data_IF_005397897387
#
_entry.id   IF_005397897387
#
_cell.length_a   1.000
_cell.length_b   1.000
_cell.length_c   1.000
_cell.angle_alpha   90.00
_cell.angle_beta   90.00
_cell.angle_gamma   90.00
#
_symmetry.space_group_name_H-M   'P 1'
#
loop_
_entity.id
_entity.type
_entity.pdbx_description
1 polymer ?
#
# COMPACT_ATOMS: atom_id res chain seq x y z
N UNK A 1 8.51 0.22 28.59
CA UNK A 1 8.47 0.79 27.02
C UNK A 1 9.67 1.86 26.39
N UNK A 2 10.18 1.40 25.04
CA UNK A 2 10.91 1.79 24.27
C UNK A 2 10.74 3.27 23.93
N UNK A 3 11.92 3.76 23.56
CA UNK A 3 11.90 5.04 22.93
C UNK A 3 11.45 5.19 21.36
N UNK A 4 10.83 4.03 20.67
CA UNK A 4 9.97 4.39 19.77
C UNK A 4 9.14 3.55 20.43
N UNK A 5 8.26 3.03 21.36
CA UNK A 5 6.73 3.03 21.49
C UNK A 5 6.40 4.62 22.38
N UNK A 6 7.17 5.08 22.90
CA UNK A 6 6.79 6.37 22.75
C UNK A 6 6.54 7.52 22.05
N UNK A 7 7.53 7.23 20.85
CA UNK A 7 7.08 8.22 19.37
C UNK A 7 6.17 7.72 18.75
N UNK A 8 6.15 6.55 18.66
CA UNK A 8 4.40 6.09 18.18
C UNK A 8 3.35 6.49 19.26
N UNK A 9 3.41 6.17 20.18
CA UNK A 9 2.02 6.74 20.81
C UNK A 9 1.79 8.61 21.39
N UNK A 10 3.30 9.38 20.59
CA UNK A 10 2.79 10.58 20.47
C UNK A 10 2.18 10.93 18.98
N UNK A 11 2.69 10.23 17.92
CA UNK A 11 2.39 10.34 16.79
C UNK A 11 0.87 9.92 16.73
N UNK A 12 0.66 8.91 17.02
CA UNK A 12 -0.85 8.44 17.58
C UNK A 12 -1.49 9.22 17.68
N UNK A 13 -1.50 10.04 19.06
CA UNK A 13 -2.19 10.85 19.98
C UNK A 13 -2.69 12.34 19.12
N UNK A 14 -1.45 12.57 18.55
CA UNK A 14 -1.53 13.85 17.73
C UNK A 14 -2.14 13.74 16.38
N UNK A 15 -2.04 12.41 15.53
CA UNK A 15 -2.93 11.97 14.50
C UNK A 15 -4.09 12.17 14.87
N UNK A 16 -4.28 11.45 15.70
CA UNK A 16 -6.24 11.50 16.32
C UNK A 16 -6.56 13.02 16.60
N UNK A 17 -5.68 13.14 17.21
CA UNK A 17 -6.12 14.76 17.56
C UNK A 17 -6.29 15.56 16.02
N UNK A 18 -5.31 15.59 15.42
CA UNK A 18 -5.62 16.09 14.24
C UNK A 18 -7.09 15.71 13.02
N UNK A 19 -7.24 14.12 13.25
CA UNK A 19 -8.54 13.85 12.80
C UNK A 19 -9.69 14.68 13.07
N UNK A 20 -9.86 14.74 14.46
CA UNK A 20 -10.91 15.14 15.62
C UNK A 20 -10.86 16.74 15.14
N UNK A 21 -10.00 17.55 14.69
CA UNK A 21 -10.31 18.69 14.54
C UNK A 21 -10.64 19.24 13.07
N UNK A 22 -10.27 17.97 12.21
CA UNK A 22 -10.49 18.54 10.74
C UNK A 22 -12.08 18.62 10.50
N UNK A 23 -13.04 18.03 11.32
CA UNK A 23 -14.44 18.50 10.82
C UNK A 23 -14.67 19.82 11.10
N UNK A 24 -14.06 20.76 12.35
CA UNK A 24 -14.15 22.03 12.66
C UNK A 24 -12.82 23.13 11.33
N UNK A 25 -12.11 22.58 11.29
CA UNK A 25 -10.94 23.46 9.99
C UNK A 25 -10.09 22.12 9.41
N UNK A 26 -10.89 22.01 8.36
CA UNK A 26 -10.02 20.72 7.91
C UNK A 26 -8.19 21.41 7.31
N UNK A 27 -8.26 22.66 6.52
CA UNK A 27 -7.06 23.03 5.74
C UNK A 27 -6.09 23.29 6.93
N UNK A 28 -6.62 23.69 8.34
CA UNK A 28 -5.29 23.87 9.68
C UNK A 28 -5.12 22.90 9.77
N UNK A 29 -5.90 21.57 9.68
CA UNK A 29 -5.51 19.92 10.45
C UNK A 29 -4.63 19.00 9.25
N UNK A 30 -4.44 19.40 7.95
CA UNK A 30 -3.87 19.14 6.68
C UNK A 30 -2.90 19.56 7.27
N UNK A 31 -2.64 20.87 7.31
CA UNK A 31 -1.16 21.48 7.31
C UNK A 31 -0.38 21.05 8.51
N UNK A 32 -1.33 20.68 9.80
CA UNK A 32 -0.76 20.27 11.19
C UNK A 32 0.14 18.75 10.84
N UNK A 33 -1.03 18.11 10.02
CA UNK A 33 -0.28 16.27 9.46
C UNK A 33 0.62 16.53 9.19
N UNK A 34 0.77 17.90 8.47
CA UNK A 34 2.23 18.30 7.45
C UNK A 34 3.26 18.10 8.20
N UNK A 35 2.89 19.62 8.67
CA UNK A 35 3.96 19.78 9.86
C UNK A 35 4.35 18.37 10.96
N UNK A 36 3.08 17.78 11.26
CA UNK A 36 3.39 16.78 12.01
C UNK A 36 4.75 15.59 11.63
N UNK A 37 4.31 14.90 10.26
CA UNK A 37 5.01 13.86 9.28
C UNK A 37 6.86 15.01 9.64
N UNK A 38 6.75 16.62 9.73
CA UNK A 38 7.75 16.86 9.31
C UNK A 38 8.69 16.96 10.43
N UNK A 39 8.52 16.95 11.60
CA UNK A 39 8.45 16.50 13.11
C UNK A 39 9.59 15.29 13.85
N UNK A 40 8.44 14.14 12.93
CA UNK A 40 8.78 12.99 13.05
C UNK A 40 9.60 12.15 12.36
N UNK A 41 9.72 12.69 11.24
CA UNK A 41 10.64 12.12 10.29
C UNK A 41 11.93 13.17 9.48
N UNK A 42 12.87 12.62 10.01
CA UNK A 42 14.37 12.99 9.41
C UNK A 42 15.01 12.15 8.97
N UNK A 43 14.61 12.41 7.52
CA UNK A 43 15.07 11.37 6.13
C UNK A 43 14.93 11.78 4.77
N UNK A 44 15.65 11.34 3.92
CA UNK A 44 15.28 11.40 2.79
C UNK A 44 13.63 11.63 2.08
N UNK A 45 12.72 10.39 2.85
CA UNK A 45 11.68 10.61 2.66
C UNK A 45 10.94 12.17 2.78
N UNK A 46 11.17 12.57 3.52
CA UNK A 46 10.85 13.95 4.32
C UNK A 46 11.04 14.84 3.02
N UNK A 47 11.88 15.00 2.22
CA UNK A 47 12.41 16.10 1.92
C UNK A 47 11.47 16.22 0.19
N UNK A 48 11.09 15.27 -0.20
CA UNK A 48 10.43 14.75 -1.62
C UNK A 48 8.40 14.99 -1.29
N UNK A 49 8.54 14.41 -0.23
CA UNK A 49 7.20 13.98 -0.01
C UNK A 49 6.62 15.33 0.65
N UNK A 50 7.19 16.11 1.38
CA UNK A 50 6.82 17.91 1.69
C UNK A 50 6.82 18.38 0.94
N UNK A 51 8.07 18.11 -0.65
CA UNK A 51 7.68 19.16 -1.26
C UNK A 51 6.39 19.13 -1.95
N UNK A 52 6.46 17.86 -2.29
CA UNK A 52 4.54 17.32 -3.25
C UNK A 52 3.69 18.11 -2.38
N UNK A 53 3.17 17.63 -0.98
CA UNK A 53 2.71 17.85 0.07
C UNK A 53 1.71 19.15 -0.09
N UNK A 54 3.31 20.35 -0.02
CA UNK A 54 3.38 21.58 0.26
C UNK A 54 3.02 22.40 -1.14
N UNK A 55 3.08 21.99 -1.78
CA UNK A 55 2.83 22.68 -3.41
C UNK A 55 0.92 22.16 -3.55
N UNK A 56 0.75 21.06 -2.67
CA UNK A 56 -0.66 20.41 -2.96
C UNK A 56 -1.26 21.36 -2.10
N UNK A 57 -1.00 22.07 -1.02
CA UNK A 57 -1.93 22.48 -0.12
C UNK A 57 -1.11 24.35 -0.05
N UNK A 58 -0.58 24.34 -1.12
CA UNK A 58 -0.65 26.26 -1.77
C UNK A 58 -2.02 26.27 -2.08
N UNK A 59 -2.48 25.28 -2.93
CA UNK A 59 -3.81 25.76 -3.36
C UNK A 59 -4.76 25.39 -2.24
N UNK A 60 -5.23 26.21 -1.77
CA UNK A 60 -7.01 26.26 -0.89
C UNK A 60 -8.37 25.75 -1.70
N UNK A 61 -8.02 25.55 -3.08
CA UNK A 61 -9.27 24.95 -3.43
C UNK A 61 -9.13 23.64 -4.53
N UNK A 62 -8.00 22.97 -3.81
CA UNK A 62 -7.64 21.82 -4.55
C UNK A 62 -8.50 20.71 -4.15
N UNK A 63 -9.27 20.10 -5.34
CA UNK A 63 -10.24 18.65 -5.06
C UNK A 63 -9.67 17.88 -3.91
N UNK A 64 -8.53 17.94 -3.09
CA UNK A 64 -8.15 16.72 -2.30
C UNK A 64 -8.41 16.94 -0.96
N UNK A 65 -8.86 18.21 -1.15
CA UNK A 65 -9.31 18.62 0.49
C UNK A 65 -10.92 17.78 0.85
N UNK A 66 -11.42 17.84 -0.82
CA UNK A 66 -12.76 16.91 -0.68
C UNK A 66 -12.82 15.49 -0.37
N UNK A 67 -11.34 15.02 -1.31
CA UNK A 67 -11.27 13.42 -0.54
C UNK A 67 -10.71 13.45 -0.04
N UNK A 68 -10.19 14.04 0.98
CA UNK A 68 -9.98 14.15 2.81
C UNK A 68 -11.42 13.84 3.53
N UNK A 69 -11.48 14.90 3.16
CA UNK A 69 -13.27 15.03 4.07
C UNK A 69 -13.77 14.14 3.79
N UNK A 70 -14.31 13.60 2.70
CA UNK A 70 -15.04 12.08 2.21
C UNK A 70 -13.91 10.95 2.77
N UNK A 71 -13.08 10.83 3.15
CA UNK A 71 -12.33 9.75 3.48
C UNK A 71 -12.09 9.59 5.27
N UNK A 72 -12.38 11.22 5.90
CA UNK A 72 -12.69 11.36 7.33
C UNK A 72 -13.86 10.80 7.70
N UNK A 73 -15.00 11.05 6.95
CA UNK A 73 -16.35 10.52 7.12
C UNK A 73 -16.89 9.23 6.79
N UNK A 74 -16.09 8.83 6.21
CA UNK A 74 -16.79 7.63 5.66
C UNK A 74 -15.72 6.35 5.74
N UNK A 75 -14.99 6.47 6.64
CA UNK A 75 -14.39 5.15 6.76
C UNK A 75 -13.97 5.54 8.10
N UNK A 76 -13.74 4.19 9.12
CA UNK A 76 -13.60 4.03 10.77
C UNK A 76 -12.15 4.70 10.91
N UNK A 77 -12.37 5.76 12.04
CA UNK A 77 -11.29 6.63 12.32
C UNK A 77 -9.89 5.98 12.78
N UNK A 78 -10.30 4.82 13.34
CA UNK A 78 -8.90 3.90 13.84
C UNK A 78 -8.40 3.39 12.94
N UNK A 79 -9.09 2.54 12.10
CA UNK A 79 -8.22 1.81 10.87
C UNK A 79 -7.83 2.92 10.25
N UNK A 80 -7.82 4.09 9.89
CA UNK A 80 -7.37 5.43 8.97
C UNK A 80 -6.45 5.74 9.13
N UNK A 81 -6.63 5.56 10.89
CA UNK A 81 -5.30 6.59 11.62
C UNK A 81 -4.02 5.08 11.60
N UNK A 82 -4.90 3.37 12.09
CA UNK A 82 -4.21 2.99 12.05
C UNK A 82 -2.75 2.60 10.96
N UNK A 83 -3.81 2.57 9.74
CA UNK A 83 -3.19 2.47 8.40
C UNK A 83 -2.14 3.74 8.50
N UNK A 84 -2.59 4.40 8.33
CA UNK A 84 -1.38 5.86 8.00
C UNK A 84 -0.36 5.65 8.49
N UNK A 85 -0.50 5.30 9.85
CA UNK A 85 0.82 5.70 10.61
C UNK A 85 1.28 4.14 10.19
N UNK A 86 0.95 2.93 9.68
CA UNK A 86 1.88 2.24 10.02
C UNK A 86 3.00 2.39 8.68
N UNK A 87 1.88 2.69 7.40
CA UNK A 87 2.45 3.12 6.70
C UNK A 87 3.86 4.34 6.64
N UNK A 88 2.99 5.43 7.02
CA UNK A 88 3.89 6.42 7.31
C UNK A 88 5.45 6.67 8.39
N UNK A 89 4.64 5.83 9.68
CA UNK A 89 5.84 5.82 10.63
C UNK A 89 6.88 4.50 10.49
N UNK A 90 5.80 3.63 11.04
CA UNK A 90 6.29 2.33 10.37
C UNK A 90 7.02 1.78 9.72
N UNK A 91 6.76 1.91 8.16
CA UNK A 91 7.64 1.30 7.12
C UNK A 91 8.33 2.67 6.61
N UNK A 92 8.09 4.39 6.47
CA UNK A 92 8.94 4.75 5.84
C UNK A 92 9.75 5.78 6.74
N UNK A 93 9.42 5.86 8.40
CA UNK A 93 10.35 6.11 8.82
C UNK A 93 11.27 5.35 10.21
N UNK A 94 10.76 4.00 10.47
CA UNK A 94 10.81 3.65 11.53
C UNK A 94 11.78 2.39 10.84
N UNK A 95 10.91 1.55 9.91
CA UNK A 95 11.49 0.23 9.51
C UNK A 95 12.75 0.70 8.31
N UNK A 96 12.27 1.97 7.44
CA UNK A 96 13.58 2.43 6.80
C UNK A 96 14.82 2.78 7.43
N UNK A 97 15.11 3.21 8.88
CA UNK A 97 16.02 2.83 9.72
C UNK A 97 16.69 1.69 9.89
N UNK A 98 15.62 1.00 10.32
CA UNK A 98 16.01 -0.80 10.43
C UNK A 98 16.75 -0.91 9.29
N UNK A 99 15.93 -0.74 7.77
CA UNK A 99 16.14 -1.82 6.40
C UNK A 99 17.82 -0.93 6.02
N UNK A 100 18.39 0.38 6.56
CA UNK A 100 19.32 1.13 5.94
C UNK A 100 20.61 0.56 7.05
N UNK A 101 20.09 0.49 7.95
CA UNK A 101 20.71 -0.29 9.14
C UNK A 101 21.56 -1.66 8.50
N UNK A 102 20.55 -2.66 8.08
CA UNK A 102 21.01 -3.63 7.72
C UNK A 102 21.66 -4.18 6.33
N UNK A 103 21.15 -3.87 5.48
CA UNK A 103 21.56 -3.24 4.20
C UNK A 103 22.98 -2.74 4.46
N UNK A 104 23.42 -1.78 5.24
CA UNK A 104 25.05 -1.24 5.44
C UNK A 104 25.88 -2.14 6.28
N UNK A 105 25.22 -3.41 6.80
CA UNK A 105 25.88 -4.33 7.69
C UNK A 105 26.36 -5.64 7.06
N UNK A 106 24.86 -5.81 5.92
CA UNK A 106 25.01 -7.27 5.16
C UNK A 106 25.51 -6.78 3.79
N UNK A 107 25.32 -5.82 3.60
CA UNK A 107 25.61 -5.47 2.39
C UNK A 107 24.77 -6.05 0.89
N UNK A 108 23.48 -6.15 0.93
CA UNK A 108 22.51 -6.87 0.09
C UNK A 108 21.63 -5.68 -0.08
N UNK A 109 20.77 -5.58 -0.76
CA UNK A 109 19.53 -4.94 -0.79
C UNK A 109 18.32 -5.64 -0.19
N UNK A 110 17.33 -4.91 0.52
CA UNK A 110 16.15 -6.30 1.56
C UNK A 110 14.74 -4.50 0.79
N UNK A 111 14.28 -5.05 0.37
CA UNK A 111 13.03 -4.20 -0.50
C UNK A 111 12.21 -3.79 0.90
N UNK A 112 11.81 -2.55 0.92
CA UNK A 112 10.61 -1.73 2.00
C UNK A 112 8.97 -2.66 2.18
N UNK A 113 8.85 -3.49 1.30
CA UNK A 113 7.47 -3.81 0.75
C UNK A 113 7.90 -4.95 0.41
N UNK A 114 7.20 -6.38 1.06
CA UNK A 114 7.07 -7.56 -0.10
C UNK A 114 5.57 -7.51 -0.75
N UNK A 115 5.73 -8.18 -1.95
CA UNK A 115 4.36 -8.22 -2.51
C UNK A 115 4.36 -10.11 -2.70
N UNK A 116 3.04 -10.47 -2.34
CA UNK A 116 2.48 -11.69 -2.78
C UNK A 116 1.58 -12.06 -3.88
N UNK A 117 2.00 -12.73 -4.67
CA UNK A 117 0.84 -13.20 -5.87
C UNK A 117 -0.39 -14.22 -5.06
N UNK A 118 -1.59 -14.18 -4.40
CA UNK A 118 -2.40 -15.88 -4.11
C UNK A 118 -3.18 -15.98 -4.92
N UNK A 119 -2.80 -17.33 -5.62
CA UNK A 119 -3.61 -18.07 -6.56
C UNK A 119 -3.74 -19.80 -6.12
N UNK A 120 -5.16 -20.07 -5.85
CA UNK A 120 -5.16 -21.29 -4.67
C UNK A 120 -5.10 -22.63 -6.12
N UNK A 121 -5.49 -22.04 -7.27
CA UNK A 121 -4.98 -22.62 -8.66
C UNK A 121 -3.92 -23.40 -8.86
N UNK A 122 -2.98 -22.54 -8.33
CA UNK A 122 -1.97 -23.71 -8.43
C UNK A 122 -1.32 -24.56 -7.13
N UNK A 123 -1.07 -25.70 -7.59
CA UNK A 123 -0.82 -27.02 -6.72
C UNK A 123 0.24 -26.56 -6.38
N UNK A 124 0.33 -27.25 -4.94
CA UNK A 124 1.34 -27.02 -3.80
C UNK A 124 1.86 -25.36 -3.58
N UNK A 125 1.14 -24.72 -4.08
CA UNK A 125 1.15 -23.17 -4.16
C UNK A 125 1.53 -22.98 -2.19
N UNK A 126 1.70 -22.02 -2.05
CA UNK A 126 2.46 -21.55 -0.01
C UNK A 126 1.06 -20.96 0.33
N UNK A 127 1.06 -20.84 1.81
CA UNK A 127 -0.32 -20.79 2.81
C UNK A 127 0.03 -19.68 3.45
N UNK A 128 -1.21 -19.43 4.02
CA UNK A 128 -1.15 -18.20 5.29
C UNK A 128 0.11 -18.52 6.80
N UNK A 129 0.42 -19.57 6.64
CA UNK A 129 1.76 -20.10 7.55
C UNK A 129 2.92 -19.82 6.96
N UNK A 130 3.09 -19.65 5.85
CA UNK A 130 4.61 -19.35 4.90
C UNK A 130 3.94 -17.87 4.79
N UNK A 131 2.76 -17.34 4.90
CA UNK A 131 2.98 -15.42 4.75
C UNK A 131 2.96 -15.35 6.21
N UNK A 132 2.57 -15.85 7.31
CA UNK A 132 3.36 -15.24 8.40
C UNK A 132 4.37 -15.45 8.93
N UNK A 133 5.24 -16.50 8.63
CA UNK A 133 6.89 -16.39 8.47
C UNK A 133 7.30 -15.54 7.68
N UNK A 134 6.70 -15.32 6.47
CA UNK A 134 7.30 -13.87 5.67
C UNK A 134 7.27 -12.55 6.74
N UNK A 135 6.26 -12.08 7.42
CA UNK A 135 5.60 -11.37 7.69
C UNK A 135 6.69 -10.63 9.15
N UNK A 136 6.88 -12.03 10.06
CA UNK A 136 7.76 -12.09 10.81
C UNK A 136 9.12 -12.00 10.83
N UNK A 137 9.77 -12.64 9.72
CA UNK A 137 10.97 -12.32 9.02
C UNK A 137 11.12 -10.77 8.24
N UNK A 138 10.42 -10.47 8.11
CA UNK A 138 10.24 -9.31 7.43
C UNK A 138 10.89 -7.92 8.55
N UNK A 139 9.80 -8.24 9.63
CA UNK A 139 10.07 -7.03 10.77
C UNK A 139 11.60 -7.16 11.23
N UNK A 140 11.41 -8.20 11.52
CA UNK A 140 13.35 -8.13 11.55
C UNK A 140 14.71 -7.51 11.10
N UNK A 141 14.00 -7.06 9.68
CA UNK A 141 14.44 -6.75 8.77
C UNK A 141 14.30 -5.33 8.30
N UNK A 142 13.25 -4.53 9.02
CA UNK A 142 12.68 -3.15 8.89
C UNK A 142 11.46 -3.34 7.33
N UNK A 143 11.13 -4.42 7.79
CA UNK A 143 9.93 -4.12 6.50
C UNK A 143 8.51 -4.24 7.04
N UNK A 144 7.35 -3.32 7.07
CA UNK A 144 6.40 -3.13 7.43
C UNK A 144 5.42 -3.13 7.46
N UNK A 145 5.48 -3.36 5.32
CA UNK A 145 4.36 -3.24 4.95
C UNK A 145 4.43 -4.75 3.70
N UNK A 146 3.28 -5.06 3.40
CA UNK A 146 3.08 -6.12 2.45
C UNK A 146 2.17 -5.41 1.24
N UNK A 147 1.90 -6.48 0.56
CA UNK A 147 0.92 -6.36 -0.50
C UNK A 147 0.55 -7.45 -0.89
N UNK A 148 -0.66 -8.03 -1.20
CA UNK A 148 -1.13 -8.74 -1.76
C UNK A 148 -2.16 -8.77 -2.79
N UNK A 149 -1.86 -9.61 -3.92
CA UNK A 149 -3.17 -10.01 -5.01
C UNK A 149 -3.55 -11.18 -5.32
N UNK A 150 -5.22 -11.35 -4.97
CA UNK A 150 -5.76 -12.55 -5.66
C UNK A 150 -5.70 -12.84 -6.82
N UNK A 151 -5.27 -13.75 -7.40
CA UNK A 151 -5.31 -13.84 -9.46
C UNK A 151 -6.94 -14.36 -9.73
N UNK A 152 -7.55 -14.89 -8.39
CA UNK A 152 -9.02 -15.69 -9.09
C UNK A 152 -9.96 -15.74 -7.89
N UNK A 153 -9.98 -16.05 -6.94
CA UNK A 153 -11.04 -16.76 -5.98
C UNK A 153 -10.05 -15.61 -4.06
N UNK A 154 -10.82 -15.64 -3.35
CA UNK A 154 -10.05 -15.21 -2.24
C UNK A 154 -10.65 -16.26 -0.77
N UNK A 155 -10.21 -17.82 -1.69
CA UNK A 155 -9.87 -18.80 -0.74
C UNK A 155 -9.02 -18.64 -0.02
N UNK A 156 -9.47 -19.21 1.69
CA UNK A 156 -8.46 -19.08 2.49
C UNK A 156 -7.97 -17.87 3.25
N UNK A 157 -9.23 -16.81 2.86
CA UNK A 157 -9.03 -15.33 3.03
C UNK A 157 -9.02 -15.00 4.61
N UNK A 158 -9.66 -15.81 4.86
CA UNK A 158 -10.05 -15.91 6.66
C UNK A 158 -8.87 -16.16 7.40
N UNK A 159 -8.00 -17.00 6.84
CA UNK A 159 -6.55 -17.23 7.47
C UNK A 159 -5.49 -16.02 7.19
N UNK A 160 -5.62 -16.09 5.82
CA UNK A 160 -4.45 -14.48 5.90
C UNK A 160 -5.31 -13.35 6.76
N UNK A 161 -6.27 -13.49 7.00
CA UNK A 161 -6.68 -11.92 7.62
C UNK A 161 -6.61 -12.18 9.15
N UNK A 162 -6.28 -13.76 9.86
CA UNK A 162 -5.83 -13.69 11.18
C UNK A 162 -4.23 -13.44 11.32
N UNK A 163 -3.46 -13.67 9.87
CA UNK A 163 -2.18 -13.24 10.26
C UNK A 163 -1.96 -12.02 10.00
N UNK A 164 -2.77 -11.09 9.24
CA UNK A 164 -2.71 -9.87 9.17
C UNK A 164 -3.26 -9.02 10.85
N UNK A 165 -4.18 -9.39 11.24
CA UNK A 165 -4.89 -8.91 12.57
C UNK A 165 -3.35 -9.33 13.88
N UNK A 166 -2.66 -10.34 13.57
CA UNK A 166 -1.64 -10.48 14.35
C UNK A 166 -0.04 -9.54 14.53
N UNK A 167 -0.52 -9.03 13.12
CA UNK A 167 0.45 -7.82 13.22
C UNK A 167 0.20 -6.52 13.04
N UNK A 168 -0.75 -5.73 14.39
CA UNK A 168 -0.85 -4.62 13.72
C UNK A 168 0.02 -3.71 13.78
N UNK A 169 0.72 -3.76 13.71
CA UNK A 169 2.28 -2.43 13.22
C UNK A 169 2.67 -2.51 11.86
N UNK A 170 2.19 -3.66 11.20
CA UNK A 170 2.57 -3.66 9.55
C UNK A 170 1.25 -3.44 8.64
N UNK A 171 1.50 -2.72 7.68
CA UNK A 171 0.35 -2.13 6.84
C UNK A 171 0.39 -3.01 5.71
N UNK A 172 -1.17 -3.20 5.26
CA UNK A 172 -1.35 -4.63 4.33
C UNK A 172 -1.95 -3.84 3.73
N UNK A 173 -1.93 -4.26 1.97
CA UNK A 173 -2.88 -3.73 1.02
C UNK A 173 -3.11 -5.04 0.34
N UNK A 174 -4.24 -5.19 -0.11
CA UNK A 174 -5.05 -6.25 -0.73
C UNK A 174 -5.61 -5.97 -2.39
N UNK A 175 -4.90 -6.24 -3.09
CA UNK A 175 -5.63 -6.14 -4.62
C UNK A 175 -6.44 -7.58 -4.85
N UNK A 176 -8.13 -7.14 -4.63
CA UNK A 176 -9.24 -8.39 -4.53
C UNK A 176 -9.31 -8.76 -6.13
N UNK A 177 -9.64 -10.14 -6.43
CA UNK A 177 -9.98 -10.85 -7.33
C UNK A 177 -11.28 -9.83 -7.67
N UNK A 178 -12.13 -10.18 -8.78
CA UNK A 178 -13.59 -10.18 -9.18
C UNK A 178 -14.30 -11.01 -8.50
N UNK A 179 -14.08 -12.31 -7.94
CA UNK A 179 -15.13 -13.09 -6.95
C UNK A 179 -15.32 -12.21 -5.96
N UNK A 180 -17.03 -12.01 -5.92
CA UNK A 180 -17.75 -11.75 -4.78
C UNK A 180 -17.15 -11.77 -3.54
N UNK A 181 -16.90 -11.05 -1.94
CA UNK A 181 -17.14 -11.35 -0.77
C UNK A 181 -18.12 -12.29 -0.26
N UNK A 182 -18.16 -12.75 0.64
CA UNK A 182 -19.12 -13.54 1.32
C UNK A 182 -19.21 -12.53 2.44
N UNK A 183 -20.38 -12.43 3.23
CA UNK A 183 -20.86 -11.51 4.37
C UNK A 183 -19.49 -11.76 5.64
N UNK A 184 -19.22 -13.23 5.67
CA UNK A 184 -18.08 -13.14 6.81
C UNK A 184 -16.86 -12.47 6.27
N UNK A 185 -16.23 -13.03 4.86
CA UNK A 185 -15.23 -12.30 4.44
C UNK A 185 -15.30 -10.59 4.96
N UNK A 186 -16.28 -10.19 4.62
CA UNK A 186 -16.76 -8.45 4.98
C UNK A 186 -16.69 -7.93 6.16
N UNK A 187 -17.06 -9.02 7.64
CA UNK A 187 -16.94 -8.66 8.54
C UNK A 187 -15.72 -8.55 8.77
N UNK A 188 -14.92 -9.85 8.52
CA UNK A 188 -13.89 -10.23 8.79
C UNK A 188 -12.70 -8.57 8.75
N UNK A 189 -12.99 -8.07 7.56
CA UNK A 189 -11.91 -7.29 6.72
C UNK A 189 -12.08 -6.02 7.88
N UNK A 190 -12.95 -5.72 8.30
CA UNK A 190 -13.52 -4.43 9.88
C UNK A 190 -13.02 -4.46 10.68
N UNK A 191 -12.06 -6.10 11.17
CA UNK A 191 -11.55 -6.30 12.21
C UNK A 191 -9.81 -5.93 12.24
N UNK A 192 -9.89 -5.60 10.53
CA UNK A 192 -8.26 -5.28 10.70
C UNK A 192 -8.03 -3.91 10.35
N UNK A 193 -7.78 -2.71 11.04
CA UNK A 193 -7.53 -1.69 11.03
C UNK A 193 -6.47 -1.12 9.88
N UNK A 194 -5.67 -2.38 10.25
CA UNK A 194 -4.19 -2.27 9.70
C UNK A 194 -3.91 -2.86 8.13
N UNK A 195 -5.35 -2.79 7.76
CA UNK A 195 -5.44 -3.44 5.93
C UNK A 195 -6.16 -2.34 5.46
N UNK A 196 -5.81 -2.06 3.97
CA UNK A 196 -6.54 -1.63 2.98
C UNK A 196 -7.11 -2.83 1.78
N UNK A 197 -8.69 -2.76 1.56
CA UNK A 197 -8.48 -4.01 0.20
C UNK A 197 -8.79 -3.03 -1.26
N UNK A 198 -8.64 -3.60 -1.90
CA UNK A 198 -8.99 -2.55 -3.48
C UNK A 198 -9.66 -3.15 -4.35
N UNK A 199 -10.90 -3.32 -4.54
CA UNK A 199 -12.05 -3.79 -5.55
C UNK A 199 -11.69 -3.65 -6.98
N UNK A 200 -11.45 -4.52 -8.08
CA UNK A 200 -11.56 -4.51 -9.13
C UNK A 200 -12.50 -3.19 -9.82
N UNK A 201 -11.99 -2.34 -10.73
CA UNK A 201 -13.02 -1.32 -10.83
C UNK A 201 -13.99 -1.87 -12.03
N UNK A 202 -13.46 -2.73 -12.75
CA UNK A 202 -14.52 -2.96 -13.92
C UNK A 202 -15.33 -4.24 -13.93
N UNK A 203 -15.13 -4.88 -12.40
CA UNK A 203 -15.74 -5.87 -11.86
C UNK A 203 -17.50 -5.46 -11.91
N UNK A 204 -17.84 -6.53 -12.05
CA UNK A 204 -19.72 -6.23 -12.48
C UNK A 204 -19.83 -6.33 -10.45
N UNK A 205 -19.41 -6.58 -9.83
CA UNK A 205 -19.62 -6.99 -8.58
C UNK A 205 -19.04 -5.83 -7.64
N UNK A 206 -18.54 -4.76 -8.00
CA UNK A 206 -17.57 -3.89 -7.88
C UNK A 206 -18.59 -2.61 -6.92
N UNK A 207 -19.87 -2.53 -7.86
CA UNK A 207 -20.62 -1.50 -6.86
C UNK A 207 -21.42 -1.73 -5.92
N UNK A 208 -21.73 -3.06 -5.72
CA UNK A 208 -22.57 -3.39 -4.66
C UNK A 208 -21.01 -3.67 -3.66
N UNK A 209 -20.40 -4.53 -3.70
CA UNK A 209 -19.14 -4.29 -2.51
C UNK A 209 -18.53 -3.13 -2.16
N UNK A 210 -18.40 -2.02 -2.90
CA UNK A 210 -18.34 -1.06 -2.72
C UNK A 210 -18.99 -0.09 -1.77
N UNK A 211 -20.34 -0.12 -1.59
CA UNK A 211 -21.43 0.22 -1.19
C UNK A 211 -21.55 -0.63 -0.14
N UNK A 212 -21.89 -2.28 0.47
CA UNK A 212 -21.45 -2.64 1.41
C UNK A 212 -20.16 -2.38 2.79
N UNK A 213 -19.11 -2.52 1.71
CA UNK A 213 -17.63 -1.76 2.16
C UNK A 213 -18.10 -0.37 3.02
N UNK A 214 -18.33 0.56 2.19
CA UNK A 214 -18.25 1.98 2.65
C UNK A 214 -19.60 2.59 3.85
N UNK A 215 -20.47 1.09 4.12
CA UNK A 215 -21.70 1.21 5.10
C UNK A 215 -21.13 0.79 6.03
N UNK A 216 -20.13 -0.21 6.12
CA UNK A 216 -19.43 -0.91 6.87
C UNK A 216 -17.80 0.11 7.47
N UNK A 217 -17.84 1.24 6.70
CA UNK A 217 -16.52 2.01 6.89
C UNK A 217 -15.17 1.79 7.06
N UNK A 218 -15.26 0.41 6.31
CA UNK A 218 -13.94 -0.62 5.60
C UNK A 218 -13.50 0.57 5.14
N UNK A 219 -12.10 0.32 5.06
CA UNK A 219 -11.15 1.03 4.13
C UNK A 219 -10.66 0.51 3.12
N UNK A 220 -10.78 1.18 1.94
CA UNK A 220 -10.89 0.35 0.72
C UNK A 220 -10.37 1.73 -0.68
N UNK A 221 -9.76 0.98 -1.21
CA UNK A 221 -9.31 1.46 -2.57
C UNK A 221 -10.23 1.14 -4.16
N UNK A 222 -10.24 1.37 -5.24
CA UNK A 222 -10.27 0.70 -6.47
C UNK A 222 -9.07 0.29 -7.10
N UNK A 223 -8.91 -0.81 -7.88
CA UNK A 223 -7.89 -0.79 -8.72
C UNK A 223 -8.13 -0.92 -10.24
N UNK A 224 -7.42 -0.67 -11.36
CA UNK A 224 -7.85 -1.15 -12.75
C UNK A 224 -6.30 -1.59 -12.89
N UNK A 225 -5.96 -2.94 -13.52
CA UNK A 225 -4.93 -3.89 -14.08
C UNK A 225 -5.05 -3.40 -15.29
N UNK A 226 -3.68 -2.48 -15.91
CA UNK A 226 -3.34 -2.52 -17.02
C UNK A 226 -2.38 -3.05 -18.32
N UNK A 227 -2.56 -3.09 -19.42
CA UNK A 227 -1.68 -3.82 -19.95
C UNK A 227 -1.16 -2.52 -20.78
N UNK A 228 -0.24 -2.97 -21.92
CA UNK A 228 0.78 -1.88 -22.86
C UNK A 228 -0.18 -1.20 -23.60
N UNK A 229 -1.35 -1.75 -24.04
CA UNK A 229 -2.20 -1.76 -25.30
C UNK A 229 -3.51 -0.72 -24.66
N UNK A 230 -3.00 -0.53 -23.36
CA UNK A 230 -4.10 0.38 -22.41
C UNK A 230 -3.68 2.08 -22.49
N UNK A 231 -2.28 1.89 -22.17
CA UNK A 231 -1.59 2.91 -21.63
C UNK A 231 -1.89 3.97 -21.93
N UNK A 232 -1.86 3.96 -23.13
CA UNK A 232 -2.30 5.54 -24.09
C UNK A 232 -4.06 5.51 -24.06
N UNK A 233 -4.81 4.57 -23.43
CA UNK A 233 -6.63 5.46 -22.86
C UNK A 233 -6.37 6.05 -21.71
N UNK A 234 -5.59 5.43 -20.84
CA UNK A 234 -5.21 6.08 -19.52
C UNK A 234 -5.01 7.78 -19.42
N UNK A 235 -3.91 7.84 -20.63
CA UNK A 235 -3.74 9.44 -20.47
C UNK A 235 -4.87 10.13 -21.33
N UNK A 236 -5.99 9.21 -21.96
CA UNK A 236 -7.31 10.33 -22.30
C UNK A 236 -8.39 10.31 -21.10
N UNK A 237 -8.48 10.00 -20.31
CA UNK A 237 -9.85 10.09 -19.10
C UNK A 237 -9.66 9.81 -17.65
N UNK A 238 -9.24 10.17 -16.91
CA UNK A 238 -9.25 10.18 -15.43
C UNK A 238 -11.25 10.28 -15.38
N UNK A 239 -11.59 11.18 -15.80
CA UNK A 239 -12.99 11.54 -15.91
C UNK A 239 -13.82 10.39 -15.94
N UNK A 240 -13.69 9.50 -16.99
CA UNK A 240 -14.47 8.42 -17.08
C UNK A 240 -14.43 7.33 -15.60
N UNK A 241 -13.14 7.54 -15.21
CA UNK A 241 -12.79 6.53 -14.20
C UNK A 241 -13.47 7.11 -12.82
N UNK A 242 -13.33 8.43 -12.83
CA UNK A 242 -13.80 9.03 -11.46
C UNK A 242 -15.42 8.78 -11.06
N UNK A 243 -16.38 8.87 -12.06
CA UNK A 243 -17.89 8.30 -12.41
C UNK A 243 -18.25 6.98 -11.77
N UNK A 244 -16.57 6.04 -11.76
CA UNK A 244 -17.30 4.51 -10.46
C UNK A 244 -16.46 4.79 -9.43
N UNK A 245 -15.96 5.87 -8.93
CA UNK A 245 -15.10 5.77 -7.84
C UNK A 245 -16.18 6.93 -6.77
N UNK A 246 -17.84 6.36 -6.67
CA UNK A 246 -18.31 7.89 -6.10
C UNK A 246 -17.81 6.82 -4.14
N UNK A 247 -17.57 5.51 -4.61
CA UNK A 247 -17.41 5.06 -3.41
C UNK A 247 -15.83 4.92 -3.03
N UNK A 248 -15.14 5.06 -3.17
CA UNK A 248 -13.73 5.50 -2.64
C UNK A 248 -13.13 6.63 -3.14
N UNK A 249 -11.60 7.11 -2.32
CA UNK A 249 -10.91 8.28 -3.04
C UNK A 249 -9.41 7.53 -3.51
N UNK A 250 -9.12 6.28 -2.97
CA UNK A 250 -7.90 5.55 -3.73
C UNK A 250 -7.98 4.84 -4.77
N UNK A 251 -7.37 5.38 -6.27
CA UNK A 251 -7.29 4.73 -7.41
C UNK A 251 -5.61 4.20 -7.27
N UNK A 252 -5.73 2.83 -7.81
CA UNK A 252 -4.39 2.13 -7.54
C UNK A 252 -4.87 1.79 -9.36
N UNK A 253 -3.38 1.76 -9.98
CA UNK A 253 -3.46 1.54 -11.48
C UNK A 253 -2.38 0.13 -10.86
N UNK A 254 -2.46 -0.68 -11.50
CA UNK A 254 -2.11 -1.58 -11.44
C UNK A 254 -0.85 -2.77 -12.73
N UNK A 255 0.05 -2.59 -12.97
CA UNK A 255 0.36 -3.12 -14.41
C UNK A 255 -0.10 -4.61 -14.48
N UNK A 256 0.07 -5.17 -15.44
CA UNK A 256 0.18 -6.59 -15.21
C UNK A 256 1.47 -6.78 -15.49
N UNK A 257 1.43 -8.28 -15.38
CA UNK A 257 2.89 -8.75 -15.61
C UNK A 257 3.68 -8.66 -17.33
N UNK A 258 2.99 -8.49 -17.97
CA UNK A 258 3.49 -8.54 -19.19
C UNK A 258 3.63 -6.61 -19.94
N UNK A 259 3.14 -5.81 -18.85
CA UNK A 259 3.25 -4.42 -19.46
C UNK A 259 4.94 -4.42 -19.03
N UNK A 260 5.22 -3.59 -20.23
CA UNK A 260 6.63 -2.87 -20.61
C UNK A 260 6.89 -1.42 -19.51
N UNK A 261 8.34 -1.72 -19.20
CA UNK A 261 8.80 -0.70 -18.21
C UNK A 261 8.44 0.91 -19.01
N UNK A 262 8.37 1.20 -20.35
CA UNK A 262 7.89 2.26 -20.91
C UNK A 262 6.31 2.65 -20.67
N UNK A 263 5.59 1.68 -20.69
CA UNK A 263 4.70 1.92 -20.67
C UNK A 263 3.94 2.00 -18.68
N UNK A 264 4.75 1.32 -18.06
CA UNK A 264 4.10 2.13 -16.81
C UNK A 264 5.07 3.15 -16.72
N UNK A 265 6.26 3.81 -16.61
CA UNK A 265 6.92 4.80 -16.87
C UNK A 265 5.57 6.54 -17.61
N UNK A 266 5.08 5.98 -18.13
CA UNK A 266 3.88 6.92 -19.31
C UNK A 266 2.85 6.65 -17.94
N UNK A 267 2.25 5.50 -17.67
CA UNK A 267 0.87 5.40 -17.08
C UNK A 267 1.59 6.58 -15.38
N UNK A 268 2.88 5.97 -15.15
CA UNK A 268 3.48 6.90 -13.80
C UNK A 268 3.63 8.71 -14.26
N UNK A 269 3.81 9.03 -15.21
CA UNK A 269 4.29 10.57 -15.64
C UNK A 269 2.45 11.34 -15.28
N UNK A 270 1.35 10.40 -15.98
CA UNK A 270 -0.01 11.03 -15.93
C UNK A 270 -0.44 10.86 -14.41
N UNK A 271 0.30 9.76 -13.58
CA UNK A 271 -0.30 9.89 -12.77
C UNK A 271 0.49 11.11 -11.25
N UNK A 272 1.62 11.50 -11.79
CA UNK A 272 2.33 12.27 -11.47
C UNK A 272 1.64 13.80 -11.49
N UNK A 273 1.39 13.62 -13.14
CA UNK A 273 1.07 15.09 -13.35
C UNK A 273 -0.49 15.58 -12.70
N UNK A 274 -1.53 14.19 -12.92
CA UNK A 274 -2.89 14.42 -12.02
C UNK A 274 -2.51 14.57 -10.39
N UNK A 275 -1.28 14.17 -10.20
CA UNK A 275 -0.89 14.29 -8.39
C UNK A 275 -1.02 16.20 -8.03
N UNK A 276 -0.30 16.88 -9.30
CA UNK A 276 0.54 18.26 -9.36
C UNK A 276 -0.78 18.80 -9.48
N UNK A 277 -1.86 18.98 -10.74
CA UNK A 277 -2.72 19.20 -11.13
C UNK A 277 -4.13 18.29 -10.97
N UNK A 278 -4.93 18.18 -9.70
CA UNK A 278 -6.11 17.39 -9.54
C UNK A 278 -7.27 18.36 -10.16
N UNK A 279 -7.91 17.87 -10.67
CA UNK A 279 -9.11 17.80 -11.31
C UNK A 279 -10.76 17.49 -10.66
N UNK A 280 -10.37 15.85 -9.94
CA UNK A 280 -11.42 15.60 -8.91
C UNK A 280 -10.84 14.60 -8.03
N UNK A 281 -11.95 14.67 -6.67
CA UNK A 281 -11.20 14.32 -5.75
C UNK A 281 -11.04 12.80 -5.39
N UNK A 282 -9.62 12.35 -5.60
CA UNK A 282 -9.13 11.26 -5.60
C UNK A 282 -7.75 11.19 -5.64
N UNK A 283 -6.83 10.17 -4.89
CA UNK A 283 -5.49 9.92 -5.21
C UNK A 283 -5.40 8.54 -6.28
N UNK A 284 -5.03 9.13 -7.26
CA UNK A 284 -4.72 8.19 -7.92
C UNK A 284 -2.81 7.34 -7.66
N UNK A 285 -2.56 6.15 -7.46
CA UNK A 285 -1.33 6.09 -7.36
C UNK A 285 -1.68 4.57 -8.57
N UNK A 286 0.32 4.64 -9.02
CA UNK A 286 0.58 4.07 -10.23
C UNK A 286 1.64 2.38 -8.99
N UNK A 287 0.58 1.63 -9.03
CA UNK A 287 1.71 1.05 -8.09
C UNK A 287 3.19 0.77 -7.85
N UNK A 288 3.34 -0.24 -9.06
CA UNK A 288 4.60 -0.30 -9.82
C UNK A 288 5.56 0.79 -9.17
N UNK A 289 5.75 2.07 -9.90
CA UNK A 289 6.75 3.32 -9.91
C UNK A 289 6.44 3.82 -9.24
N UNK A 290 5.47 4.06 -8.13
CA UNK A 290 5.47 4.50 -6.90
C UNK A 290 6.02 4.27 -5.95
N UNK A 291 5.63 2.74 -5.93
CA UNK A 291 6.77 1.67 -4.97
C UNK A 291 8.18 1.63 -4.89
N UNK A 292 8.67 2.22 -6.40
CA UNK A 292 9.77 1.96 -6.83
C UNK A 292 10.64 3.22 -6.59
N UNK A 293 9.52 4.23 -6.43
CA UNK A 293 10.09 5.45 -6.12
C UNK A 293 10.34 5.93 -4.67
N UNK A 294 9.62 5.70 -3.83
CA UNK A 294 9.54 4.77 -2.48
C UNK A 294 10.74 4.28 -2.13
N UNK A 295 11.28 2.99 -2.52
CA UNK A 295 12.22 2.52 -2.41
C UNK A 295 13.72 3.36 -2.34
N UNK A 296 13.47 4.08 -3.83
CA UNK A 296 14.71 5.02 -3.86
C UNK A 296 15.06 6.03 -3.11
N UNK A 297 13.79 6.32 -2.58
CA UNK A 297 14.04 7.19 -1.65
C UNK A 297 14.31 6.82 0.10
N UNK A 298 13.89 5.76 0.46
CA UNK A 298 14.43 5.19 1.42
C UNK A 298 15.56 4.84 1.33
N UNK A 299 16.56 3.82 0.39
CA UNK A 299 17.41 3.42 0.36
C UNK A 299 18.22 3.86 -0.50
N UNK A 300 19.77 3.84 -0.94
CA UNK A 300 20.61 3.54 -2.03
C UNK A 300 20.23 3.01 -2.78
N UNK A 301 20.06 1.63 -2.32
CA UNK A 301 20.05 0.37 -3.39
C UNK A 301 18.82 -0.32 -3.39
N UNK A 302 17.78 0.02 -4.01
CA UNK A 302 16.49 0.09 -4.15
C UNK A 302 16.58 -1.66 -4.56
N UNK A 303 15.56 -2.26 -3.77
CA UNK A 303 15.22 -3.69 -3.80
C UNK A 303 13.93 -3.62 -4.54
N UNK A 304 13.34 -4.84 -5.28
CA UNK A 304 11.78 -5.66 -5.45
C UNK A 304 12.07 -6.61 -4.84
N UNK A 305 10.81 -6.99 -4.67
CA UNK A 305 10.50 -8.43 -4.37
C UNK A 305 8.79 -9.19 -4.71
N UNK A 306 8.67 -9.79 -5.67
CA UNK A 306 7.27 -10.20 -5.59
C UNK A 306 7.79 -12.10 -5.34
N UNK A 307 6.61 -12.18 -4.79
CA UNK A 307 6.47 -13.94 -4.79
C UNK A 307 4.76 -14.37 -5.32
N UNK A 308 5.54 -14.89 -6.49
CA UNK A 308 4.60 -15.70 -7.60
C UNK A 308 4.09 -17.65 -6.14
N UNK A 309 3.02 -17.87 -7.15
CA UNK A 309 2.43 -18.61 -6.77
C UNK A 309 2.96 -20.50 -6.68
N UNK A 310 3.72 -20.57 -7.61
CA UNK A 310 4.82 -21.49 -8.08
C UNK A 310 5.63 -21.40 -7.68
N UNK A 311 5.73 -21.32 -6.18
CA UNK A 311 7.49 -21.17 -5.70
C UNK A 311 8.81 -20.25 -6.60
N UNK A 312 8.15 -18.99 -7.30
CA UNK A 312 8.94 -18.58 -8.09
C UNK A 312 8.60 -17.21 -7.49
N UNK A 313 10.62 -16.26 -7.96
CA UNK A 313 10.17 -15.12 -7.21
C UNK A 313 10.67 -13.87 -8.46
N UNK A 314 9.94 -12.72 -8.26
CA UNK A 314 10.55 -11.65 -9.30
C UNK A 314 11.29 -10.73 -8.26
N UNK A 315 12.62 -10.34 -9.03
CA UNK A 315 13.74 -9.63 -8.11
C UNK A 315 13.68 -8.07 -9.38
N UNK A 316 14.24 -7.35 -8.54
CA UNK A 316 14.49 -6.03 -9.56
C UNK A 316 15.67 -6.54 -11.04
N UNK A 317 16.40 -7.27 -10.41
CA UNK A 317 17.86 -7.93 -11.73
C UNK A 317 17.12 -8.75 -11.89
N UNK A 318 16.06 -9.64 -11.31
CA UNK A 318 15.94 -11.67 -12.47
C UNK A 318 14.62 -11.33 -12.48
N UNK A 319 13.96 -11.17 -13.95
CA UNK A 319 12.69 -11.36 -14.41
C UNK A 319 11.75 -12.63 -13.22
N UNK A 320 12.52 -13.87 -13.26
CA UNK A 320 12.16 -15.09 -12.56
C UNK A 320 12.74 -15.92 -11.95
N UNK A 321 12.68 -16.40 -10.75
CA UNK A 321 13.98 -17.07 -10.38
C UNK A 321 13.03 -18.31 -8.84
N UNK A 322 13.54 -19.11 -8.83
CA UNK A 322 12.97 -20.30 -7.80
C UNK A 322 12.87 -19.83 -6.83
N UNK A 323 12.42 -19.84 -5.66
CA UNK A 323 12.38 -19.81 -4.19
C UNK A 323 14.12 -20.33 -4.03
N UNK A 324 13.97 -21.99 -4.00
CA UNK A 324 15.24 -22.49 -3.58
C UNK A 324 16.93 -21.67 -4.19
N UNK A 325 16.89 -21.36 -6.05
CA UNK A 325 18.07 -20.39 -6.07
C UNK A 325 17.79 -19.47 -5.13
N UNK A 326 17.16 -18.47 -4.93
CA UNK A 326 16.93 -17.18 -4.36
C UNK A 326 17.40 -17.20 -2.85
N UNK A 327 16.91 -18.23 -2.22
CA UNK A 327 17.33 -18.71 -1.10
C UNK A 327 18.90 -18.69 -0.72
N UNK A 328 19.63 -18.86 -2.21
CA UNK A 328 21.09 -19.46 -1.55
C UNK A 328 21.39 -18.00 -2.00
N UNK A 329 21.02 -16.99 -2.64
CA UNK A 329 21.74 -15.71 -2.97
C UNK A 329 22.17 -14.59 -1.38
N UNK A 330 21.50 -15.17 -0.01
CA UNK A 330 21.72 -14.47 0.80
C UNK A 330 20.71 -14.67 1.65
N UNK A 331 21.83 -13.92 3.14
CA UNK A 331 20.86 -14.86 4.12
C UNK A 331 19.12 -14.15 5.23
N UNK A 332 19.05 -12.89 3.83
CA UNK A 332 17.73 -12.19 3.79
C UNK A 332 16.72 -13.33 3.47
N UNK A 333 17.14 -13.70 2.15
CA UNK A 333 16.23 -14.48 1.24
C UNK A 333 16.24 -15.84 1.83
N UNK A 334 17.26 -16.52 2.44
CA UNK A 334 16.71 -17.83 3.11
C UNK A 334 15.84 -17.63 4.25
N UNK A 335 16.28 -16.89 4.89
CA UNK A 335 15.22 -16.42 6.52
C UNK A 335 13.37 -16.59 5.94
N UNK A 336 13.50 -15.32 4.97
CA UNK A 336 12.41 -15.21 4.42
C UNK A 336 11.56 -16.39 3.49
N UNK A 337 12.43 -17.33 3.14
CA UNK A 337 11.94 -18.78 1.91
C UNK A 337 12.30 -19.76 2.80
N UNK A 338 12.65 -19.51 4.03
CA UNK A 338 12.37 -21.05 5.51
C UNK A 338 11.21 -21.99 5.11
N UNK A 339 10.23 -21.20 5.09
CA UNK A 339 9.02 -22.09 5.94
C UNK A 339 7.79 -22.17 4.23
N UNK A 340 8.44 -22.08 2.93
CA UNK A 340 8.35 -22.01 1.91
C UNK A 340 7.83 -23.42 1.20
#
# INVERSE_FOLDING_TARGET
MNSQDITRALIDTTVARAMVEMDADPKRSVRKLCDLGRQFSRGRFQNQIFAIFQDLLRNDESPYYQAIDFLLRSNDPEALRQFGINIGYNSFTYGAQILRQKQKELSFAVPWVVKLRLDSRIPDTYDSSFFASVVRTGLTYGIYSYQLRSMDHHEDMESYLAVIQSHPECAFLWFLSDTPLTEKQQKLLLSCPNLMVSLPIDAPSTASMAKALRRQKTLFGMHKVYQDADAAAYLLSFDHLYSQMEQSVFFFLVADDSCSKESIRAVSDVVQQYRFTPIQPFFPIEVQEDSRKIEQIITANPAYLLLLPDHMARTLDTPTVSFEELSLRNIFYRELLADA
#
